data_IF_018738612206
#
_entry.id   IF_018738612206
#
_cell.length_a   1.000
_cell.length_b   1.000
_cell.length_c   1.000
_cell.angle_alpha   90.00
_cell.angle_beta   90.00
_cell.angle_gamma   90.00
#
_symmetry.space_group_name_H-M   'P 1'
#
loop_
_entity.id
_entity.type
_entity.pdbx_description
1 polymer ?
#
# COMPACT_ATOMS: atom_id res chain seq x y z
N UNK A 1 -10.89 -4.03 -3.99
CA UNK A 1 -9.57 -4.23 -3.19
C UNK A 1 -9.26 -5.69 -3.10
N UNK A 2 -9.53 -6.02 -1.62
CA UNK A 2 -9.27 -7.19 -1.32
C UNK A 2 -9.86 -8.51 -2.38
N UNK A 3 -10.99 -8.56 -3.23
CA UNK A 3 -11.90 -9.86 -3.78
C UNK A 3 -10.60 -9.53 -4.94
N UNK A 4 -10.12 -8.80 -5.40
CA UNK A 4 -9.21 -8.59 -6.44
C UNK A 4 -7.96 -9.16 -6.16
N UNK A 5 -7.46 -9.18 -5.15
CA UNK A 5 -6.35 -9.97 -4.97
C UNK A 5 -6.47 -11.10 -4.32
N UNK A 6 -7.46 -11.71 -3.53
CA UNK A 6 -8.15 -12.91 -3.98
C UNK A 6 -8.24 -13.78 -5.20
N UNK A 7 -8.79 -13.46 -6.34
CA UNK A 7 -9.65 -13.44 -7.41
C UNK A 7 -8.54 -13.46 -8.37
N UNK A 8 -7.59 -12.57 -8.27
CA UNK A 8 -6.84 -12.41 -9.66
C UNK A 8 -5.70 -13.42 -9.95
N UNK A 9 -5.25 -13.34 -8.33
CA UNK A 9 -4.20 -14.92 -8.98
C UNK A 9 -4.95 -16.39 -8.58
N UNK A 10 -5.78 -16.79 -8.45
CA UNK A 10 -6.27 -17.96 -8.84
C UNK A 10 -6.90 -18.03 -10.40
N UNK A 11 -7.53 -16.76 -10.80
CA UNK A 11 -8.11 -16.85 -12.24
C UNK A 11 -6.18 -16.73 -12.91
N UNK A 12 -5.59 -16.24 -12.69
CA UNK A 12 -4.35 -16.23 -13.19
C UNK A 12 -3.48 -17.40 -13.51
N UNK A 13 -3.78 -18.18 -12.33
CA UNK A 13 -3.21 -19.39 -12.44
C UNK A 13 -3.89 -20.24 -12.78
N UNK A 14 -5.37 -20.49 -13.19
CA UNK A 14 -6.30 -21.17 -13.68
C UNK A 14 -5.94 -20.93 -15.58
N UNK A 15 -5.74 -19.53 -15.94
CA UNK A 15 -5.63 -19.38 -17.38
C UNK A 15 -4.46 -19.57 -17.58
N UNK A 16 -3.96 -19.54 -16.71
CA UNK A 16 -1.87 -19.71 -17.13
C UNK A 16 -2.04 -21.40 -17.74
N UNK A 17 -2.55 -22.01 -16.93
CA UNK A 17 -2.72 -23.50 -17.84
C UNK A 17 -2.77 -23.63 -19.43
N UNK A 18 -3.66 -22.36 -19.96
CA UNK A 18 -3.84 -22.59 -21.37
C UNK A 18 -2.75 -21.85 -22.24
N UNK A 19 -1.45 -21.23 -21.27
CA UNK A 19 -0.28 -20.56 -21.70
C UNK A 19 -0.38 -19.50 -21.37
N UNK A 20 1.13 -18.89 -20.93
CA UNK A 20 1.57 -18.22 -20.20
C UNK A 20 0.94 -16.61 -20.71
N UNK A 21 0.72 -16.60 -22.00
CA UNK A 21 -0.10 -14.83 -22.50
C UNK A 21 -1.85 -14.84 -22.29
N UNK A 22 -2.11 -16.14 -21.54
CA UNK A 22 -3.53 -16.06 -21.75
C UNK A 22 -4.44 -15.24 -20.39
N UNK A 23 -3.49 -14.65 -19.38
CA UNK A 23 -4.44 -14.42 -18.53
C UNK A 23 -3.78 -12.82 -19.01
N UNK A 24 -2.81 -12.68 -19.53
CA UNK A 24 -2.90 -11.00 -20.25
C UNK A 24 -4.10 -10.56 -21.12
N UNK A 25 -4.36 -11.80 -21.57
CA UNK A 25 -5.63 -11.31 -23.00
C UNK A 25 -6.89 -11.16 -22.44
N UNK A 26 -7.06 -12.19 -21.35
CA UNK A 26 -8.10 -12.68 -20.53
C UNK A 26 -8.27 -10.87 -19.30
N UNK A 27 -7.21 -10.19 -18.97
CA UNK A 27 -7.20 -8.77 -18.06
C UNK A 27 -7.35 -7.79 -19.28
N UNK A 28 -7.04 -7.85 -20.87
CA UNK A 28 -7.46 -7.02 -21.38
C UNK A 28 -8.81 -6.58 -21.74
N UNK A 29 -9.36 -8.00 -22.39
CA UNK A 29 -10.99 -8.14 -22.40
C UNK A 29 -11.51 -7.64 -21.15
N UNK A 30 -10.99 -7.63 -19.94
CA UNK A 30 -11.84 -7.48 -18.68
C UNK A 30 -11.65 -5.67 -18.16
N UNK A 31 -10.51 -5.53 -18.82
CA UNK A 31 -10.36 -3.63 -18.79
C UNK A 31 -11.24 -3.16 -19.77
N UNK A 32 -10.95 -3.33 -20.99
CA UNK A 32 -11.78 -2.78 -22.14
C UNK A 32 -13.20 -3.18 -21.81
N UNK A 33 -13.94 -3.97 -21.19
CA UNK A 33 -15.35 -4.15 -20.80
C UNK A 33 -15.40 -3.28 -19.94
N UNK A 34 -14.65 -3.19 -18.85
CA UNK A 34 -14.67 -1.83 -17.80
C UNK A 34 -14.46 -0.75 -18.14
N UNK A 35 -13.95 -0.20 -19.51
CA UNK A 35 -14.06 1.03 -19.83
C UNK A 35 -14.86 1.45 -20.63
N UNK A 36 -15.71 0.60 -21.64
CA UNK A 36 -16.73 0.31 -21.65
C UNK A 36 -17.72 0.96 -20.87
N UNK A 37 -18.32 0.43 -19.92
CA UNK A 37 -18.93 -0.07 -18.81
C UNK A 37 -19.22 1.52 -18.19
N UNK A 38 -17.77 1.93 -17.84
CA UNK A 38 -17.21 3.43 -17.14
C UNK A 38 -17.75 4.71 -18.43
N UNK A 39 -17.68 4.26 -19.99
CA UNK A 39 -17.96 5.29 -20.66
C UNK A 39 -19.34 5.32 -21.12
N UNK A 40 -20.22 4.44 -20.77
CA UNK A 40 -21.78 4.21 -21.44
C UNK A 40 -22.61 4.28 -19.95
N UNK A 41 -22.34 3.72 -19.26
CA UNK A 41 -23.19 3.65 -17.81
C UNK A 41 -23.04 4.48 -16.61
N UNK A 42 -21.67 4.71 -16.45
CA UNK A 42 -21.23 5.21 -15.23
C UNK A 42 -21.54 6.46 -15.72
N UNK A 43 -22.20 7.65 -14.41
CA UNK A 43 -22.65 9.12 -14.90
C UNK A 43 -21.66 9.71 -14.27
N UNK A 44 -21.85 10.48 -14.64
CA UNK A 44 -20.38 11.96 -14.05
C UNK A 44 -20.97 11.99 -12.49
N UNK A 45 -19.93 12.02 -11.34
CA UNK A 45 -20.61 12.16 -9.67
C UNK A 45 -20.12 13.81 -9.70
N UNK A 46 -19.41 14.44 -10.37
CA UNK A 46 -19.30 15.64 -10.15
C UNK A 46 -20.29 16.65 -10.53
N UNK A 47 -21.06 17.53 -9.85
CA UNK A 47 -21.99 18.40 -10.41
C UNK A 47 -21.35 19.32 -11.32
N UNK A 48 -22.13 20.11 -12.56
CA UNK A 48 -21.70 20.50 -13.14
C UNK A 48 -21.08 22.09 -12.76
N UNK A 49 -21.80 22.72 -11.91
CA UNK A 49 -21.35 23.67 -10.84
C UNK A 49 -19.25 23.37 -10.39
N UNK A 50 -19.38 22.35 -10.18
CA UNK A 50 -18.15 22.10 -9.45
C UNK A 50 -17.11 21.41 -10.57
N UNK A 51 -17.31 21.65 -11.80
CA UNK A 51 -16.39 21.18 -12.71
C UNK A 51 -15.71 22.01 -13.40
N UNK A 52 -13.92 21.90 -13.42
CA UNK A 52 -13.33 23.18 -13.60
C UNK A 52 -12.70 22.81 -15.54
N UNK A 53 -12.38 23.53 -15.88
CA UNK A 53 -11.76 23.72 -17.45
C UNK A 53 -10.80 23.03 -17.48
N UNK A 54 -10.49 21.57 -18.18
CA UNK A 54 -9.06 21.16 -18.38
C UNK A 54 -7.93 21.87 -18.75
N UNK A 55 -6.92 22.07 -17.87
CA UNK A 55 -5.85 22.95 -17.83
C UNK A 55 -4.28 21.47 -18.02
N UNK A 56 -3.37 21.13 -19.39
CA UNK A 56 -2.42 20.46 -19.37
C UNK A 56 -1.57 20.82 -18.22
N UNK A 57 -1.32 22.26 -18.13
CA UNK A 57 -0.31 22.88 -17.28
C UNK A 57 -0.57 22.26 -16.02
N UNK A 58 -1.79 22.04 -15.09
CA UNK A 58 -2.04 21.51 -13.99
C UNK A 58 -1.69 20.06 -13.80
N UNK A 59 -1.73 19.09 -15.25
CA UNK A 59 -1.88 17.90 -15.18
C UNK A 59 -0.64 17.01 -15.35
N UNK A 60 0.37 18.16 -14.81
CA UNK A 60 2.02 17.94 -14.48
C UNK A 60 2.36 17.45 -13.34
N UNK A 61 3.00 16.48 -12.65
CA UNK A 61 3.05 15.55 -11.75
C UNK A 61 3.93 16.89 -10.37
N UNK A 62 4.81 17.44 -11.16
CA UNK A 62 5.59 18.95 -10.50
C UNK A 62 4.47 19.77 -10.38
N UNK A 63 3.71 19.90 -10.94
CA UNK A 63 2.88 21.43 -10.95
C UNK A 63 1.48 20.34 -9.75
N UNK A 64 1.44 19.21 -9.67
CA UNK A 64 0.53 18.67 -8.11
C UNK A 64 1.48 18.54 -7.35
N UNK A 65 2.80 18.36 -6.64
CA UNK A 65 3.57 18.97 -5.21
C UNK A 65 3.23 20.50 -5.40
N UNK A 66 3.46 21.26 -6.39
CA UNK A 66 3.71 23.05 -6.25
C UNK A 66 1.77 22.87 -5.61
N UNK A 67 0.49 22.51 -5.79
CA UNK A 67 -0.61 22.43 -5.33
C UNK A 67 -0.59 22.23 -3.92
N UNK A 68 0.03 21.40 -3.32
CA UNK A 68 0.34 20.94 -1.84
C UNK A 68 1.04 22.25 -1.02
N UNK A 69 1.88 23.51 -1.45
CA UNK A 69 1.86 24.20 -1.02
C UNK A 69 0.72 25.51 -0.62
N UNK A 70 -0.66 24.85 -0.67
CA UNK A 70 -1.98 25.71 -0.69
C UNK A 70 -2.33 25.04 0.81
N UNK A 71 -1.93 24.10 1.25
CA UNK A 71 -2.60 22.78 2.16
C UNK A 71 -1.05 22.46 2.73
N UNK A 72 -0.76 23.18 3.86
CA UNK A 72 0.51 22.71 4.56
C UNK A 72 0.96 21.72 5.94
N UNK A 73 -1.25 21.50 6.24
CA UNK A 73 -1.11 20.45 6.09
C UNK A 73 -1.09 19.34 5.98
N UNK A 74 -0.95 19.16 4.51
CA UNK A 74 -1.18 18.07 3.89
C UNK A 74 -0.14 17.31 3.56
N UNK A 75 1.22 18.43 3.28
CA UNK A 75 2.94 17.77 3.07
C UNK A 75 2.76 17.07 4.71
N UNK A 76 2.83 17.24 5.44
CA UNK A 76 3.21 15.92 6.14
C UNK A 76 2.37 15.13 6.18
N UNK A 77 1.12 14.76 5.89
CA UNK A 77 0.43 13.24 5.38
C UNK A 77 0.83 12.74 4.32
N UNK A 78 1.09 13.82 3.18
CA UNK A 78 1.72 12.82 1.88
C UNK A 78 3.10 12.92 2.37
N UNK A 79 4.09 13.13 3.08
CA UNK A 79 5.02 12.90 3.50
C UNK A 79 5.08 11.05 4.09
N UNK A 80 4.25 11.22 5.47
CA UNK A 80 3.73 9.93 6.22
C UNK A 80 3.48 8.82 4.88
N UNK A 81 1.96 9.21 3.53
CA UNK A 81 2.29 8.71 3.11
C UNK A 81 3.38 7.78 2.01
N UNK A 82 4.14 8.55 1.48
CA UNK A 82 5.46 8.48 0.95
C UNK A 82 6.44 7.42 1.74
N UNK A 83 6.70 7.69 3.07
CA UNK A 83 7.52 6.74 3.65
C UNK A 83 6.67 5.42 4.12
N UNK A 84 5.26 5.34 4.21
CA UNK A 84 4.57 4.33 4.50
C UNK A 84 4.52 3.46 3.47
N UNK A 85 4.54 3.46 2.23
CA UNK A 85 4.81 3.02 1.05
C UNK A 85 5.95 2.40 0.78
N UNK A 86 6.43 3.46 0.57
CA UNK A 86 8.42 2.99 0.39
C UNK A 86 8.65 1.81 1.65
N UNK A 87 8.23 1.75 3.04
CA UNK A 87 8.14 0.85 4.07
C UNK A 87 7.23 -0.50 3.46
N UNK A 88 6.14 -0.49 2.79
CA UNK A 88 5.29 -1.63 2.37
C UNK A 88 6.12 -2.85 1.19
N UNK A 89 7.27 -1.74 0.63
CA UNK A 89 7.95 -2.39 -0.55
C UNK A 89 8.77 -3.48 -0.07
N UNK A 90 9.09 -3.95 1.57
CA UNK A 90 9.67 -4.63 1.87
C UNK A 90 9.30 -6.17 2.16
N UNK A 91 8.02 -5.66 1.96
CA UNK A 91 7.11 -7.27 1.62
C UNK A 91 7.28 -7.74 0.12
N UNK A 92 6.87 -6.46 -0.78
CA UNK A 92 5.93 -6.70 -1.78
C UNK A 92 7.73 -7.16 -3.19
N UNK A 93 8.64 -6.69 -2.38
CA UNK A 93 9.98 -6.93 -2.96
C UNK A 93 10.65 -8.05 -2.28
N UNK A 94 10.77 -8.25 -0.79
CA UNK A 94 11.75 -9.17 -0.43
C UNK A 94 10.78 -10.69 -0.33
N UNK A 95 9.53 -10.51 -0.03
CA UNK A 95 8.82 -11.77 0.91
C UNK A 95 9.09 -13.33 0.21
N UNK A 96 9.30 -13.05 -0.99
CA UNK A 96 10.03 -14.75 -1.12
C UNK A 96 10.86 -14.92 -1.28
N UNK A 97 11.90 -13.60 -1.66
CA UNK A 97 13.63 -13.65 -0.77
C UNK A 97 13.62 -14.42 0.32
N UNK A 98 13.37 -13.45 1.37
CA UNK A 98 13.52 -13.69 2.62
C UNK A 98 12.58 -14.90 3.27
N UNK A 99 11.39 -15.73 2.70
CA UNK A 99 10.76 -16.59 3.21
C UNK A 99 11.74 -17.96 2.13
N UNK A 100 12.29 -17.88 1.18
CA UNK A 100 12.91 -19.13 0.31
C UNK A 100 14.28 -19.26 1.24
N UNK A 101 14.94 -18.10 1.59
CA UNK A 101 16.13 -17.88 2.21
C UNK A 101 15.98 -18.47 3.71
N UNK A 102 15.20 -18.02 4.34
CA UNK A 102 15.78 -18.14 5.80
C UNK A 102 14.43 -19.62 6.22
N UNK A 103 13.75 -20.03 5.66
CA UNK A 103 12.71 -21.23 5.99
C UNK A 103 12.95 -21.92 4.37
N UNK A 104 13.77 -22.12 3.87
CA UNK A 104 13.90 -22.77 2.80
C UNK A 104 12.42 -23.43 1.97
N UNK A 105 11.33 -22.09 2.13
CA UNK A 105 10.23 -22.28 0.92
C UNK A 105 10.05 -22.40 -0.32
N UNK A 106 9.42 -23.52 -0.59
CA UNK A 106 9.36 -23.68 -1.81
C UNK A 106 8.21 -22.85 -2.74
N UNK A 107 8.05 -22.28 -4.13
CA UNK A 107 7.09 -21.69 -4.82
C UNK A 107 5.61 -21.95 -4.03
N UNK A 108 5.03 -23.29 -4.12
CA UNK A 108 4.01 -23.53 -3.55
C UNK A 108 3.60 -22.96 -2.22
N UNK A 109 4.66 -23.16 -0.85
CA UNK A 109 4.67 -22.25 0.36
C UNK A 109 4.64 -20.98 -0.34
N UNK A 110 5.54 -20.10 -0.84
CA UNK A 110 5.31 -18.86 -0.91
C UNK A 110 3.61 -18.17 -1.62
N UNK A 111 3.43 -19.22 -2.57
CA UNK A 111 1.82 -18.96 -2.78
C UNK A 111 0.78 -19.24 -2.13
N UNK A 112 1.06 -19.87 -1.17
CA UNK A 112 -0.22 -20.41 0.41
C UNK A 112 -0.36 -18.99 1.32
N UNK A 113 1.30 -18.51 1.54
CA UNK A 113 1.51 -17.88 2.19
C UNK A 113 1.20 -16.26 2.08
N UNK A 114 0.85 -15.91 -0.34
CA UNK A 114 0.67 -15.06 -0.61
C UNK A 114 -1.22 -15.04 -0.72
N UNK A 115 -1.40 -16.02 -0.52
CA UNK A 115 -2.89 -16.71 -0.28
C UNK A 115 -3.95 -16.33 1.13
N UNK A 116 -2.79 -16.72 1.72
CA UNK A 116 -3.16 -15.87 3.42
C UNK A 116 -3.21 -14.23 3.69
N UNK A 117 -2.38 -13.60 3.12
CA UNK A 117 -2.04 -12.19 2.66
C UNK A 117 -3.62 -11.35 2.17
N UNK A 118 -3.72 -11.78 0.99
CA UNK A 118 -4.85 -12.02 0.09
C UNK A 118 -6.66 -11.75 0.96
N UNK A 119 -6.27 -13.26 1.44
CA UNK A 119 -7.55 -13.19 1.97
C UNK A 119 -7.84 -12.63 3.71
N UNK A 120 -6.93 -12.30 4.36
CA UNK A 120 -6.59 -11.30 5.72
C UNK A 120 -6.88 -9.61 5.23
N UNK A 121 -6.00 -9.49 4.19
CA UNK A 121 -6.54 -7.93 3.62
C UNK A 121 -8.04 -8.06 3.51
N UNK A 122 -8.89 -9.39 2.27
CA UNK A 122 -9.80 -9.00 2.17
C UNK A 122 -10.73 -8.43 3.17
N UNK A 123 -10.57 -9.76 4.08
CA UNK A 123 -11.20 -9.69 5.08
C UNK A 123 -10.94 -8.31 6.62
N UNK A 124 -9.92 -7.63 6.35
CA UNK A 124 -9.89 -6.80 7.00
C UNK A 124 -10.09 -5.73 6.40
N UNK A 125 -10.49 -5.35 4.72
CA UNK A 125 -10.60 -4.37 4.02
C UNK A 125 -12.47 -4.21 3.42
N UNK A 126 -12.83 -5.46 3.68
CA UNK A 126 -14.21 -5.68 3.34
C UNK A 126 -15.21 -5.78 4.19
N UNK A 127 -14.45 -6.49 5.53
CA UNK A 127 -15.36 -6.26 6.67
C UNK A 127 -15.47 -5.91 7.95
N UNK A 128 -13.82 -5.73 8.32
CA UNK A 128 -13.56 -5.30 9.56
C UNK A 128 -13.17 -3.84 9.61
N UNK A 129 -12.79 -3.20 8.36
CA UNK A 129 -13.04 -1.50 8.21
C UNK A 129 -14.32 -1.23 8.62
N UNK A 130 -15.38 -1.25 8.47
CA UNK A 130 -16.66 -0.98 8.78
C UNK A 130 -17.27 -0.88 9.89
N UNK A 131 -16.51 -1.72 10.90
CA UNK A 131 -16.49 -1.96 12.12
C UNK A 131 -15.76 -1.37 12.85
N UNK A 132 -14.62 -1.57 12.47
CA UNK A 132 -13.86 -0.38 13.31
C UNK A 132 -13.73 0.87 13.01
N UNK A 133 -13.95 1.56 11.59
CA UNK A 133 -14.00 2.85 11.28
C UNK A 133 -14.72 3.99 12.11
N UNK A 134 -16.02 3.20 12.26
CA UNK A 134 -16.51 4.09 13.13
C UNK A 134 -16.86 4.35 14.43
N UNK A 135 -16.18 3.54 14.99
CA UNK A 135 -15.77 3.75 16.55
C UNK A 135 -14.31 4.30 16.60
N UNK A 136 -13.99 4.41 15.64
CA UNK A 136 -12.07 4.75 16.29
C UNK A 136 -12.05 6.06 15.59
N UNK A 137 -12.97 6.02 14.40
CA UNK A 137 -12.28 7.72 13.49
C UNK A 137 -11.53 6.98 12.98
N UNK A 138 -11.37 8.01 11.71
CA UNK A 138 -10.46 8.09 10.32
C UNK A 138 -8.59 8.68 11.37
N UNK A 139 -8.34 9.06 12.13
CA UNK A 139 -7.32 9.87 12.89
C UNK A 139 -6.85 8.47 14.14
N UNK A 140 -7.21 8.17 15.04
CA UNK A 140 -7.24 7.08 15.76
C UNK A 140 -6.82 6.06 14.26
N UNK A 141 -7.44 5.43 13.41
CA UNK A 141 -7.24 4.32 12.68
C UNK A 141 -6.16 4.45 12.21
N UNK A 142 -5.69 6.00 11.57
CA UNK A 142 -4.26 6.21 11.27
C UNK A 142 -3.08 4.92 12.28
N UNK A 143 -3.11 6.06 13.47
CA UNK A 143 -2.34 5.64 14.64
C UNK A 143 -2.17 4.11 14.60
N UNK A 144 -3.83 3.16 15.27
CA UNK A 144 -3.91 2.34 15.15
C UNK A 144 -3.09 1.07 14.32
N UNK A 145 -3.43 1.90 13.07
CA UNK A 145 -3.66 0.99 11.81
C UNK A 145 -1.66 0.73 11.57
N UNK A 146 -0.98 1.78 11.62
CA UNK A 146 0.70 2.06 11.49
C UNK A 146 0.82 1.69 12.59
N UNK A 147 0.19 1.60 13.71
CA UNK A 147 1.03 0.45 15.37
C UNK A 147 1.32 -0.89 15.08
N UNK A 148 0.47 -1.26 14.29
CA UNK A 148 0.09 -2.42 14.03
C UNK A 148 0.76 -2.90 12.90
N UNK A 149 0.84 -1.63 11.48
CA UNK A 149 2.29 -2.53 10.14
C UNK A 149 3.43 -2.29 11.20
N UNK A 150 4.20 -1.45 12.38
CA UNK A 150 4.82 -1.79 12.63
C UNK A 150 5.48 -2.41 13.18
N UNK A 151 4.82 -3.38 13.85
CA UNK A 151 4.70 -4.47 15.07
C UNK A 151 5.01 -5.56 14.30
N UNK A 152 3.66 -5.95 12.92
CA UNK A 152 4.08 -6.81 12.07
C UNK A 152 5.20 -6.62 11.55
N UNK A 153 6.16 -5.70 10.70
CA UNK A 153 7.10 -5.71 9.83
C UNK A 153 8.19 -5.87 11.16
N UNK A 154 8.32 -5.71 12.55
CA UNK A 154 9.20 -5.96 13.25
C UNK A 154 9.01 -7.56 13.99
N UNK A 155 8.36 -8.15 13.81
CA UNK A 155 7.87 -9.55 14.08
C UNK A 155 8.33 -10.16 12.82
N UNK A 156 8.17 -9.87 11.37
CA UNK A 156 8.50 -10.71 10.42
C UNK A 156 10.36 -10.76 10.59
N UNK A 157 11.25 -9.45 10.78
CA UNK A 157 12.15 -9.49 10.68
C UNK A 157 12.39 -10.17 12.13
N UNK A 158 12.22 -10.59 13.18
CA UNK A 158 12.37 -11.21 14.54
C UNK A 158 11.93 -13.39 13.80
N UNK A 159 11.10 -13.57 12.72
CA UNK A 159 10.65 -15.02 12.70
C UNK A 159 12.01 -15.64 12.16
N UNK A 160 11.98 -16.69 12.94
CA UNK A 160 12.84 -18.07 12.81
C UNK A 160 11.99 -18.97 12.76
N UNK A 161 10.88 -19.41 12.54
CA UNK A 161 10.38 -20.67 12.47
C UNK A 161 9.01 -20.13 11.20
N UNK A 162 9.04 -21.14 10.34
CA UNK A 162 7.85 -20.63 9.68
C UNK A 162 6.56 -20.21 9.55
N UNK A 163 6.05 -21.01 10.70
CA UNK A 163 4.75 -20.72 11.71
C UNK A 163 4.58 -19.30 12.01
N UNK A 164 5.58 -18.83 12.25
CA UNK A 164 5.26 -17.82 12.67
C UNK A 164 4.87 -16.44 11.60
N UNK A 165 5.43 -16.77 10.56
CA UNK A 165 5.32 -16.00 9.20
C UNK A 165 3.95 -15.86 8.98
N UNK A 166 3.06 -16.70 9.24
CA UNK A 166 1.63 -16.70 9.47
C UNK A 166 0.98 -16.36 10.41
N UNK A 167 1.39 -16.22 11.62
CA UNK A 167 0.64 -15.55 12.80
C UNK A 167 1.10 -14.11 12.15
N UNK A 168 2.19 -13.79 11.93
CA UNK A 168 2.52 -12.27 11.88
C UNK A 168 1.96 -11.34 11.04
N UNK A 169 1.15 -12.32 9.70
CA UNK A 169 0.01 -11.65 9.20
C UNK A 169 -0.80 -10.92 9.37
N UNK A 170 -1.23 -11.39 11.15
CA UNK A 170 -2.43 -10.74 11.33
C UNK A 170 -2.06 -9.38 12.01
N UNK A 171 -1.34 -9.01 12.96
CA UNK A 171 -1.19 -7.52 13.07
C UNK A 171 -0.24 -6.79 11.63
N UNK A 172 -0.04 -7.52 10.75
CA UNK A 172 0.36 -6.84 9.31
C UNK A 172 -0.89 -6.67 8.80
N UNK A 173 -1.61 -7.28 8.51
CA UNK A 173 -2.55 -7.15 7.84
C UNK A 173 -4.17 -6.14 8.37
N UNK A 174 -3.97 -6.32 9.89
CA UNK A 174 -4.80 -5.37 10.71
C UNK A 174 -4.43 -3.60 10.45
N UNK A 175 -2.84 -4.16 9.97
CA UNK A 175 -2.32 -2.36 9.98
C UNK A 175 -2.96 -1.92 8.53
N UNK A 176 -3.89 -2.63 7.65
CA UNK A 176 -4.33 -2.18 6.41
C UNK A 176 -5.17 -1.56 6.75
N UNK A 177 -5.89 -0.72 7.89
CA UNK A 177 -6.69 0.04 7.63
C UNK A 177 -6.36 1.34 8.00
N UNK A 178 -4.91 1.61 7.77
CA UNK A 178 -4.01 2.69 8.24
C UNK A 178 -4.66 3.16 6.38
N UNK A 179 -4.13 2.87 5.73
CA UNK A 179 -4.43 3.08 3.86
C UNK A 179 -5.95 4.13 3.93
N UNK A 180 -6.73 3.54 3.78
CA UNK A 180 -8.15 4.02 3.84
C UNK A 180 -8.10 5.64 4.43
N UNK A 181 -8.12 5.17 5.80
CA UNK A 181 -7.92 6.23 6.97
C UNK A 181 -7.30 7.38 6.51
N UNK A 182 -5.90 7.68 5.88
CA UNK A 182 -5.08 8.30 5.11
C UNK A 182 -5.66 9.13 4.05
N UNK A 183 -6.36 8.08 2.87
CA UNK A 183 -7.06 8.28 2.03
C UNK A 183 -8.02 9.51 2.42
N UNK A 184 -8.66 9.48 3.61
CA UNK A 184 -10.09 9.77 3.63
C UNK A 184 -9.53 10.79 4.60
N UNK A 185 -8.79 11.22 5.61
CA UNK A 185 -8.17 12.13 6.24
C UNK A 185 -7.39 13.46 4.84
N UNK A 186 -6.60 13.24 3.90
CA UNK A 186 -6.68 13.76 2.90
C UNK A 186 -7.41 14.33 2.48
N UNK A 187 -8.74 13.80 1.31
CA UNK A 187 -9.49 13.98 0.86
C UNK A 187 -10.70 14.67 1.20
N UNK A 188 -10.74 14.53 3.22
CA UNK A 188 -11.66 15.53 3.41
C UNK A 188 -10.81 17.26 3.71
N UNK A 189 -9.68 16.98 3.55
CA UNK A 189 -9.11 18.57 3.72
C UNK A 189 -8.85 19.57 2.26
N UNK A 190 -9.89 18.93 1.44
CA UNK A 190 -9.35 19.61 0.25
C UNK A 190 -10.88 19.64 -0.44
N UNK A 191 -11.14 20.74 -1.60
CA UNK A 191 -12.94 20.80 -1.82
C UNK A 191 -13.30 20.31 -3.13
N UNK A 192 -14.60 19.92 -3.03
CA UNK A 192 -14.37 18.64 -4.09
C UNK A 192 -13.99 18.95 -5.70
N UNK A 193 -14.08 20.40 -5.84
CA UNK A 193 -13.39 20.44 -7.36
C UNK A 193 -11.78 20.11 -7.28
N UNK A 194 -11.11 19.94 -6.60
CA UNK A 194 -9.64 19.62 -5.93
C UNK A 194 -9.57 18.52 -5.55
N UNK A 195 -10.30 17.29 -5.55
CA UNK A 195 -10.49 15.98 -5.31
C UNK A 195 -9.29 15.36 -6.26
N UNK A 196 -9.33 15.99 -7.51
CA UNK A 196 -8.71 15.11 -8.91
C UNK A 196 -7.11 15.47 -9.16
N UNK A 197 -6.77 16.62 -8.16
CA UNK A 197 -5.39 17.34 -8.12
C UNK A 197 -5.11 16.42 -6.61
N UNK A 198 -5.59 15.70 -5.70
CA UNK A 198 -5.00 15.38 -4.74
C UNK A 198 -4.77 13.82 -4.76
N UNK A 199 -5.92 13.22 -5.81
CA UNK A 199 -5.70 11.98 -5.86
C UNK A 199 -4.22 11.68 -7.22
N UNK A 200 -4.24 12.79 -8.05
CA UNK A 200 -3.03 12.55 -8.82
C UNK A 200 -1.56 12.79 -7.82
N UNK A 201 -2.00 13.58 -6.67
CA UNK A 201 -0.72 14.14 -6.15
C UNK A 201 -0.22 12.64 -4.94
N UNK A 202 -1.53 12.12 -4.41
CA UNK A 202 -0.86 10.68 -3.88
C UNK A 202 -0.77 9.75 -4.60
N UNK A 203 -1.38 9.45 -5.93
CA UNK A 203 -0.33 7.94 -7.33
C UNK A 203 0.31 8.85 -7.95
N UNK A 204 0.99 9.75 -7.52
CA UNK A 204 2.53 10.39 -8.01
C UNK A 204 3.07 9.87 -6.80
N UNK A 205 3.17 9.69 -5.59
CA UNK A 205 3.50 9.49 -4.47
C UNK A 205 3.69 8.27 -4.28
N UNK A 206 2.77 7.39 -4.52
CA UNK A 206 2.89 5.83 -4.53
C UNK A 206 3.80 5.40 -5.95
N UNK A 207 3.82 6.16 -6.83
CA UNK A 207 4.52 5.63 -7.76
C UNK A 207 6.28 6.15 -7.88
N UNK A 208 6.68 7.42 -6.80
CA UNK A 208 7.77 7.64 -6.09
C UNK A 208 8.35 6.58 -5.58
N UNK A 209 7.32 6.06 -4.62
CA UNK A 209 7.28 5.09 -3.53
C UNK A 209 8.40 3.58 -4.03
N UNK A 210 7.39 3.14 -5.46
CA UNK A 210 7.90 2.42 -6.46
C UNK A 210 8.67 2.40 -6.87
N UNK A 211 9.52 3.39 -7.02
CA UNK A 211 10.80 3.85 -7.82
C UNK A 211 11.87 3.31 -6.60
N UNK A 212 11.56 3.87 -5.90
CA UNK A 212 12.76 4.20 -4.43
C UNK A 212 12.73 3.10 -4.06
N UNK A 213 11.71 2.12 -3.24
CA UNK A 213 11.42 0.86 -2.41
C UNK A 213 11.81 0.03 -2.52
N UNK A 214 11.03 -0.80 -3.65
CA UNK A 214 11.98 -2.15 -4.26
C UNK A 214 13.84 -2.41 -4.02
N UNK A 215 14.54 -0.84 -5.12
CA UNK A 215 15.70 -1.18 -4.87
C UNK A 215 16.54 -1.03 -3.24
N UNK A 216 15.91 -0.38 -2.71
CA UNK A 216 16.43 0.20 -1.19
C UNK A 216 16.47 -1.24 -0.73
N UNK A 217 15.34 -1.72 -0.34
CA UNK A 217 14.57 -3.11 0.49
C UNK A 217 15.42 -4.33 -0.13
N UNK A 218 15.18 -4.51 -1.61
CA UNK A 218 16.22 -5.79 -2.06
C UNK A 218 17.82 -5.35 -1.96
N UNK A 219 18.18 -4.05 -2.50
CA UNK A 219 19.59 -3.84 -1.60
C UNK A 219 20.08 -4.19 -0.54
N UNK A 220 19.08 -3.62 0.81
CA UNK A 220 19.99 -3.97 2.23
C UNK A 220 19.22 -5.52 2.29
N UNK A 221 18.27 -6.22 1.85
CA UNK A 221 17.92 -7.61 1.84
C UNK A 221 19.58 -8.10 1.41
N UNK A 222 19.97 -8.07 -0.05
CA UNK A 222 21.29 -8.76 -0.27
C UNK A 222 22.65 -7.90 0.20
N UNK A 223 22.72 -7.04 0.44
CA UNK A 223 24.02 -6.63 1.58
C UNK A 223 24.03 -7.53 3.19
N UNK A 224 22.80 -7.84 3.57
CA UNK A 224 22.74 -8.60 5.03
C UNK A 224 22.95 -10.13 4.93
N UNK A 225 22.61 -10.76 3.53
CA UNK A 225 22.66 -11.87 3.10
C UNK A 225 23.73 -12.44 2.50
N UNK A 226 25.06 -11.72 1.75
CA UNK A 226 25.80 -12.02 1.07
C UNK A 226 26.70 -12.68 2.12
N UNK A 227 27.30 -13.30 1.46
CA UNK A 227 28.63 -14.34 2.18
C UNK A 227 29.97 -12.94 3.31
N UNK A 228 29.81 -11.99 2.06
CA UNK A 228 31.29 -10.86 3.55
C UNK A 228 30.25 -10.34 3.75
N UNK A 229 29.03 -10.21 4.37
CA UNK A 229 28.82 -9.65 5.24
C UNK A 229 29.08 -9.71 6.30
N UNK A 230 29.33 -8.10 7.26
CA UNK A 230 29.38 -8.25 9.09
C UNK A 230 29.00 -9.74 9.97
N UNK A 231 27.36 -9.76 9.48
CA UNK A 231 26.49 -10.58 10.37
C UNK A 231 25.39 -10.74 9.24
N UNK A 232 25.21 -11.99 8.74
CA UNK A 232 24.14 -12.37 8.45
C UNK A 232 22.64 -12.16 9.02
N UNK A 233 21.62 -11.35 8.68
CA UNK A 233 20.75 -10.90 8.85
C UNK A 233 19.50 -10.82 7.77
N UNK A 234 18.89 -11.32 7.35
CA UNK A 234 17.54 -11.85 6.39
C UNK A 234 16.41 -10.61 6.87
N UNK A 235 16.30 -10.44 8.02
CA UNK A 235 15.11 -9.34 8.41
C UNK A 235 15.43 -7.97 8.05
N UNK A 236 16.73 -7.71 7.95
CA UNK A 236 17.29 -6.35 7.70
C UNK A 236 16.19 -5.72 7.23
N UNK A 237 15.34 -5.48 5.99
CA UNK A 237 14.70 -4.79 5.13
C UNK A 237 13.54 -4.79 5.91
N UNK A 238 12.47 -5.65 7.24
CA UNK A 238 11.48 -5.47 7.39
C UNK A 238 11.90 -4.55 8.75
N UNK A 239 12.96 -4.61 9.60
CA UNK A 239 13.52 -3.65 10.70
C UNK A 239 13.45 -2.63 9.80
N UNK A 240 14.01 -2.11 8.53
CA UNK A 240 14.12 -1.06 7.99
C UNK A 240 12.43 -0.19 7.61
N UNK A 241 11.85 -1.24 7.67
CA UNK A 241 10.44 -0.88 7.15
C UNK A 241 9.57 -0.53 8.38
N UNK A 242 9.89 -1.51 9.55
CA UNK A 242 9.30 -0.75 11.26
C UNK A 242 9.58 0.64 11.22
N UNK A 243 11.15 0.72 10.93
CA UNK A 243 11.65 2.25 11.34
C UNK A 243 10.63 3.24 10.37
N UNK A 244 10.60 2.66 9.42
CA UNK A 244 9.98 3.69 8.43
C UNK A 244 8.55 3.91 8.94
N UNK A 245 7.74 2.51 9.48
CA UNK A 245 6.71 2.92 9.59
C UNK A 245 6.43 3.91 11.09
N UNK A 246 7.03 3.87 11.61
CA UNK A 246 7.51 4.54 12.93
C UNK A 246 7.81 5.87 12.52
N UNK A 247 8.85 6.92 11.41
CA UNK A 247 8.95 7.75 10.83
C UNK A 247 7.49 8.03 10.39
N UNK A 248 6.87 7.15 9.98
CA UNK A 248 5.65 8.06 8.94
C UNK A 248 4.56 8.28 10.06
N UNK A 249 4.52 7.28 11.06
CA UNK A 249 3.93 7.75 12.03
C UNK A 249 3.59 9.02 12.84
N UNK A 250 5.15 9.25 12.77
CA UNK A 250 5.19 10.60 13.82
C UNK A 250 4.95 11.89 13.17
N UNK A 251 5.43 11.66 11.68
CA UNK A 251 4.91 12.42 10.28
C UNK A 251 3.39 12.77 10.38
N UNK A 252 2.17 12.09 10.64
CA UNK A 252 1.30 11.82 10.42
C UNK A 252 0.68 12.33 11.65
N UNK A 253 1.17 12.02 13.23
CA UNK A 253 1.01 12.99 14.08
C UNK A 253 1.17 14.25 14.45
N UNK A 254 2.59 14.67 13.92
CA UNK A 254 2.66 15.59 13.97
C UNK A 254 1.84 16.59 12.80
N UNK A 255 1.15 16.45 11.59
CA UNK A 255 0.59 16.93 10.40
C UNK A 255 -0.85 17.02 10.80
N UNK A 256 -1.23 16.31 11.49
CA UNK A 256 -2.62 15.80 12.32
C UNK A 256 -3.03 17.15 13.24
N UNK A 257 -1.70 17.16 14.36
CA UNK A 257 -2.22 18.14 15.33
C UNK A 257 -1.98 19.76 14.87
N UNK A 258 -1.32 19.75 13.59
CA UNK A 258 -1.09 20.98 13.19
C UNK A 258 -2.45 21.81 12.53
N UNK A 259 -3.61 20.36 12.13
CA UNK A 259 -5.17 20.79 11.79
C UNK A 259 -5.66 21.08 12.46
N UNK A 260 -5.68 21.13 14.12
CA UNK A 260 -6.08 21.27 15.19
C UNK A 260 -5.75 22.77 15.94
N UNK A 261 -4.46 23.43 15.70
CA UNK A 261 -4.59 24.42 15.71
C UNK A 261 -4.57 25.57 14.61
#
# INVERSE_FOLDING_TARGET
>A
FGLGFIIGPVIGGLLGQYGSRVPFYATAILCMLNFLYGYFILPESLPKENRRAFNIKRANPIGSFMHLKKYPSLIGLVLAVFVLYTASHAIQSNWSYFTMYQFNWDEKMVGISLGAVGLLVGLVQGVLIRWINPILGNEKSIYVGMALYTIGMFLFAMATESWMMFIFLIPYCLGGIAGPAFQAVISNQVPANEQGEIQGTLTSVMSASAIVGPPLMTGIFFYFTNKDAAFIFAGAPFVLAAILMLISTILAYYALRKKHK
#
